data_IF_728493709448
#
_entry.id   IF_728493709448
#
_cell.length_a   1.000
_cell.length_b   1.000
_cell.length_c   1.000
_cell.angle_alpha   90.00
_cell.angle_beta   90.00
_cell.angle_gamma   90.00
#
_symmetry.space_group_name_H-M   'P 1'
#
loop_
_entity.id
_entity.type
_entity.pdbx_description
1 polymer ?
#
# COMPACT_ATOMS: atom_id res chain seq x y z
N UNK A 1 -9.64 -41.26 -2.98
CA UNK A 1 -9.12 -41.05 -4.04
C UNK A 1 -10.34 -40.44 -5.04
N UNK A 2 -9.98 -38.94 -5.13
CA UNK A 2 -10.42 -37.78 -5.84
C UNK A 2 -10.85 -38.06 -7.48
N UNK A 3 -12.03 -38.35 -8.23
CA UNK A 3 -11.82 -38.51 -9.37
C UNK A 3 -11.66 -37.35 -10.70
N UNK A 4 -10.45 -37.61 -11.58
CA UNK A 4 -9.90 -36.48 -12.27
C UNK A 4 -11.62 -35.19 -13.02
N UNK A 5 -12.45 -35.61 -12.75
CA UNK A 5 -13.69 -34.94 -12.95
C UNK A 5 -14.34 -34.08 -11.47
N UNK A 6 -14.11 -34.62 -10.45
CA UNK A 6 -14.30 -33.87 -9.56
C UNK A 6 -13.23 -32.34 -9.78
N UNK A 7 -12.01 -32.59 -9.94
CA UNK A 7 -11.50 -31.82 -10.01
C UNK A 7 -11.53 -30.67 -11.29
N UNK A 8 -12.11 -31.07 -12.39
CA UNK A 8 -12.37 -30.39 -13.32
C UNK A 8 -13.81 -29.64 -12.90
N UNK A 9 -14.56 -30.24 -12.39
CA UNK A 9 -15.39 -29.28 -11.59
C UNK A 9 -15.03 -28.12 -10.76
N UNK A 10 -14.41 -28.78 -9.60
CA UNK A 10 -13.85 -27.42 -9.12
C UNK A 10 -12.92 -26.31 -9.50
N UNK A 11 -12.29 -26.71 -10.56
CA UNK A 11 -11.43 -25.43 -11.53
C UNK A 11 -12.57 -24.91 -12.06
N UNK A 12 -13.50 -25.29 -12.82
CA UNK A 12 -14.69 -24.57 -13.41
C UNK A 12 -15.44 -23.46 -11.98
N UNK A 13 -15.94 -24.53 -11.25
CA UNK A 13 -16.69 -23.37 -10.08
C UNK A 13 -15.58 -22.28 -9.51
N UNK A 14 -14.04 -22.19 -9.51
CA UNK A 14 -13.31 -21.33 -9.56
C UNK A 14 -13.32 -20.30 -10.58
N UNK A 15 -13.22 -20.95 -11.40
CA UNK A 15 -13.51 -19.82 -12.93
C UNK A 15 -14.50 -19.13 -12.98
N UNK A 16 -15.88 -19.72 -12.47
CA UNK A 16 -17.38 -19.24 -12.21
C UNK A 16 -17.51 -18.35 -11.28
N UNK A 17 -16.14 -18.33 -9.94
CA UNK A 17 -17.06 -17.76 -9.01
C UNK A 17 -16.82 -16.09 -8.83
N UNK A 18 -15.96 -15.47 -10.36
CA UNK A 18 -16.21 -14.16 -10.55
C UNK A 18 -16.62 -13.31 -9.68
N UNK A 19 -15.65 -13.02 -8.52
CA UNK A 19 -14.99 -12.10 -7.78
C UNK A 19 -14.18 -11.19 -8.67
N UNK A 20 -14.16 -10.84 -9.51
CA UNK A 20 -13.58 -9.50 -9.60
C UNK A 20 -13.03 -9.17 -8.35
N UNK A 21 -12.07 -10.24 -8.18
CA UNK A 21 -10.75 -9.25 -7.42
C UNK A 21 -10.35 -8.02 -7.93
N UNK A 22 -10.74 -7.10 -7.43
CA UNK A 22 -10.35 -5.65 -7.49
C UNK A 22 -9.00 -5.92 -7.66
N UNK A 23 -8.22 -5.73 -8.50
CA UNK A 23 -6.67 -5.87 -8.64
C UNK A 23 -6.50 -4.26 -7.83
N UNK A 24 -5.96 -3.94 -7.06
CA UNK A 24 -5.28 -2.73 -6.29
C UNK A 24 -4.46 -2.43 -7.37
N UNK A 25 -4.02 -1.70 -8.34
CA UNK A 25 -2.80 -1.86 -8.93
C UNK A 25 -2.62 -0.32 -8.70
N UNK A 26 -0.69 -0.15 -8.82
CA UNK A 26 -0.78 1.32 -8.73
C UNK A 26 0.16 1.78 -10.45
N UNK A 27 -0.46 2.80 -10.48
CA UNK A 27 -0.13 2.83 -11.60
C UNK A 27 1.10 3.80 -11.84
N UNK A 28 2.11 3.61 -12.83
CA UNK A 28 3.30 4.70 -13.09
C UNK A 28 3.58 5.12 -14.53
N UNK A 29 4.78 6.21 -14.20
CA UNK A 29 5.07 6.28 -16.17
C UNK A 29 6.52 6.06 -15.75
N UNK A 30 7.33 5.18 -16.56
CA UNK A 30 8.63 5.18 -16.33
C UNK A 30 9.12 6.38 -17.39
N UNK A 31 10.72 7.14 -16.94
CA UNK A 31 11.16 7.99 -17.35
C UNK A 31 11.17 8.27 -19.20
N UNK A 32 10.83 7.44 -19.64
CA UNK A 32 9.99 6.86 -21.16
C UNK A 32 8.50 7.46 -21.13
N UNK A 33 8.04 7.49 -20.34
CA UNK A 33 6.76 8.13 -20.30
C UNK A 33 5.68 6.98 -20.76
N UNK A 34 6.33 5.77 -20.49
CA UNK A 34 5.68 4.37 -21.23
C UNK A 34 4.78 4.15 -19.59
N UNK A 35 3.22 3.93 -19.16
CA UNK A 35 2.85 3.34 -18.75
C UNK A 35 2.61 1.98 -18.19
N UNK A 36 2.98 1.81 -16.72
CA UNK A 36 2.95 0.67 -16.04
C UNK A 36 2.30 0.26 -14.96
N UNK A 37 2.29 -0.61 -14.55
CA UNK A 37 0.93 -1.16 -13.35
C UNK A 37 1.65 -2.59 -12.48
N UNK A 38 1.58 -1.64 -11.27
CA UNK A 38 2.11 -2.89 -10.27
C UNK A 38 1.20 -3.64 -9.56
N UNK A 39 1.01 -4.63 -9.65
CA UNK A 39 0.08 -5.72 -8.71
C UNK A 39 0.01 -5.38 -6.73
N UNK A 40 -0.39 -4.63 -6.43
CA UNK A 40 -0.40 -3.99 -5.24
C UNK A 40 -0.80 -5.37 -4.47
N UNK A 41 -1.74 -6.15 -4.25
CA UNK A 41 -2.22 -6.68 -3.98
C UNK A 41 -1.16 -8.10 -3.37
N UNK A 42 -0.90 -8.91 -4.59
CA UNK A 42 -0.09 -9.93 -4.87
C UNK A 42 1.50 -9.55 -4.25
N UNK A 43 1.71 -8.09 -4.14
CA UNK A 43 3.11 -7.74 -3.41
C UNK A 43 2.94 -7.39 -2.40
N UNK A 44 1.62 -7.25 -1.45
CA UNK A 44 1.54 -7.09 -0.21
C UNK A 44 2.23 -8.62 0.29
N UNK A 45 1.00 -9.43 -0.27
CA UNK A 45 0.89 -10.98 0.57
C UNK A 45 2.67 -11.60 0.21
N UNK A 46 3.05 -11.13 -0.49
CA UNK A 46 4.93 -11.46 -0.68
C UNK A 46 5.40 -10.40 0.52
N UNK A 47 5.49 -9.55 0.68
CA UNK A 47 5.67 -8.76 1.77
C UNK A 47 5.70 -9.33 2.86
N UNK A 48 4.29 -9.82 3.69
CA UNK A 48 3.88 -9.70 4.92
C UNK A 48 4.64 -11.62 5.28
N UNK A 49 4.64 -12.27 4.13
CA UNK A 49 5.04 -13.51 4.24
C UNK A 49 6.82 -13.58 3.97
N UNK A 50 7.49 -12.63 3.44
CA UNK A 50 9.05 -12.45 3.37
C UNK A 50 9.93 -11.07 4.08
N UNK A 51 9.11 -10.34 4.40
CA UNK A 51 9.85 -9.05 4.99
C UNK A 51 9.37 -8.69 6.72
N UNK A 52 10.07 -8.57 7.30
CA UNK A 52 9.66 -7.31 8.49
C UNK A 52 8.81 -6.38 8.66
N UNK A 53 8.24 -5.60 9.46
CA UNK A 53 7.77 -4.60 9.54
C UNK A 53 8.83 -3.36 10.08
N UNK A 54 8.85 -2.47 9.76
CA UNK A 54 10.35 -1.24 9.95
C UNK A 54 9.49 -0.46 10.50
N UNK A 55 10.04 0.86 11.30
CA UNK A 55 9.61 2.25 11.16
C UNK A 55 9.74 3.16 9.85
N UNK A 56 9.10 3.60 9.14
CA UNK A 56 9.24 4.52 7.93
C UNK A 56 9.07 5.91 8.09
N UNK A 57 9.83 6.80 8.41
CA UNK A 57 9.75 8.12 8.68
C UNK A 57 8.85 8.85 8.29
N UNK A 58 7.96 9.77 8.30
CA UNK A 58 7.15 10.23 7.71
C UNK A 58 7.61 11.72 7.40
N UNK A 59 7.71 12.10 5.96
CA UNK A 59 7.72 12.94 5.42
C UNK A 59 6.66 13.75 4.97
N UNK A 60 7.07 15.04 5.32
CA UNK A 60 5.39 15.82 5.26
C UNK A 60 5.06 16.49 3.99
N UNK A 61 6.12 16.59 3.15
CA UNK A 61 6.02 17.15 2.10
C UNK A 61 5.70 15.85 0.68
N UNK A 62 5.94 14.60 1.06
CA UNK A 62 4.98 13.64 0.88
C UNK A 62 3.90 13.18 0.89
N UNK A 63 3.50 13.60 2.24
CA UNK A 63 2.04 13.93 2.32
C UNK A 63 0.94 15.16 1.88
N UNK A 64 1.67 15.83 1.77
CA UNK A 64 1.21 17.10 0.83
C UNK A 64 1.19 16.83 -0.46
N UNK A 65 1.90 16.09 -1.46
CA UNK A 65 1.67 15.71 -2.65
C UNK A 65 1.10 14.69 -2.53
N UNK A 66 0.33 13.59 -1.79
CA UNK A 66 -0.46 12.77 -1.72
C UNK A 66 -2.03 13.01 -1.86
N UNK A 67 -2.39 14.30 -1.05
CA UNK A 67 -3.11 15.44 -0.85
C UNK A 67 -3.38 15.93 -1.72
N UNK A 68 -2.66 16.86 -2.43
CA UNK A 68 -2.58 17.88 -3.58
C UNK A 68 -2.94 16.87 -5.17
N UNK A 69 -2.00 15.72 -5.31
CA UNK A 69 -2.26 15.06 -5.95
C UNK A 69 -3.65 13.88 -6.38
N UNK A 70 -5.12 14.41 -5.19
CA UNK A 70 -5.95 13.50 -5.33
C UNK A 70 -5.83 12.16 -4.90
N UNK A 71 -4.58 11.78 -4.11
CA UNK A 71 -4.29 10.21 -4.17
C UNK A 71 -5.14 9.79 -2.77
N UNK A 72 -5.56 10.88 -2.11
CA UNK A 72 -5.95 10.76 -0.76
C UNK A 72 -7.09 11.92 -0.68
N UNK A 73 -8.32 11.18 -0.46
CA UNK A 73 -9.67 12.31 -0.12
C UNK A 73 -9.90 12.06 1.46
N UNK A 74 -10.61 13.23 2.05
CA UNK A 74 -10.83 13.47 3.65
C UNK A 74 -11.92 12.62 3.77
N UNK A 75 -12.25 11.54 2.89
CA UNK A 75 -13.50 10.86 2.82
C UNK A 75 -12.51 9.67 3.04
N UNK A 76 -11.61 8.66 2.23
CA UNK A 76 -10.74 8.17 2.32
C UNK A 76 -10.23 7.73 3.86
N UNK A 77 -9.90 9.07 4.64
CA UNK A 77 -9.16 9.37 6.11
C UNK A 77 -10.14 8.62 6.79
N UNK A 78 -11.61 9.26 6.88
CA UNK A 78 -12.37 8.94 8.11
C UNK A 78 -12.97 7.48 7.45
N UNK A 79 -12.77 6.82 6.56
CA UNK A 79 -13.66 5.57 6.37
C UNK A 79 -12.66 4.56 6.52
N UNK A 80 -11.12 4.97 6.40
CA UNK A 80 -10.47 3.48 6.28
C UNK A 80 -9.82 3.35 7.27
N UNK A 81 -9.63 4.34 7.99
CA UNK A 81 -8.38 4.40 9.26
C UNK A 81 -8.48 4.72 10.51
N UNK A 82 -9.65 5.40 10.62
CA UNK A 82 -10.55 5.53 12.08
C UNK A 82 -11.16 4.03 12.66
N UNK A 83 -11.63 3.03 12.07
CA UNK A 83 -12.49 1.85 11.95
C UNK A 83 -11.50 0.84 11.46
N UNK A 84 -10.53 0.28 10.99
CA UNK A 84 -9.82 -1.14 10.75
C UNK A 84 -8.45 -0.64 11.59
N UNK A 85 -8.00 -1.97 11.74
CA UNK A 85 -6.31 -1.80 11.84
C UNK A 85 -5.18 -1.28 11.47
N UNK A 86 -4.75 -0.55 12.07
CA UNK A 86 -3.74 0.01 10.97
C UNK A 86 -2.62 -0.86 10.26
N UNK A 87 -2.90 -1.15 8.99
CA UNK A 87 -1.75 -2.30 8.11
C UNK A 87 -0.54 -1.09 7.71
N UNK A 88 0.46 -2.37 7.44
CA UNK A 88 2.33 -1.38 7.21
C UNK A 88 1.76 -1.00 6.05
N UNK A 89 2.29 0.02 5.40
CA UNK A 89 2.17 0.82 4.38
C UNK A 89 3.50 -0.07 3.32
N UNK A 90 3.23 -0.12 1.84
CA UNK A 90 4.12 -0.39 1.45
C UNK A 90 5.29 0.12 0.67
N UNK A 91 6.19 0.35 0.71
CA UNK A 91 7.41 1.34 -0.10
C UNK A 91 8.32 0.93 -0.62
N UNK A 92 8.32 1.25 -2.34
CA UNK A 92 9.16 0.19 -2.88
C UNK A 92 10.33 1.78 -3.52
N UNK A 93 11.56 0.70 -2.71
CA UNK A 93 12.69 1.76 -3.18
C UNK A 93 13.28 1.94 -4.09
N UNK A 94 14.20 2.41 -4.73
CA UNK A 94 14.95 3.19 -6.30
C UNK A 94 13.42 2.72 -6.83
N UNK A 95 12.56 3.42 -6.79
CA UNK A 95 11.22 4.19 -7.56
C UNK A 95 11.65 4.68 -8.52
N UNK A 96 11.82 4.86 -10.25
CA UNK A 96 11.39 5.82 -10.95
C UNK A 96 13.04 6.55 -10.60
N UNK A 97 14.07 5.76 -11.00
CA UNK A 97 15.63 6.47 -10.89
C UNK A 97 15.87 7.24 -9.40
N UNK A 98 15.90 5.79 -8.14
CA UNK A 98 16.29 6.37 -6.77
C UNK A 98 15.34 6.71 -6.07
N UNK A 99 14.14 7.38 -6.09
CA UNK A 99 13.12 7.55 -4.88
C UNK A 99 12.33 6.39 -4.82
N UNK A 100 11.99 6.43 -3.06
CA UNK A 100 11.08 5.65 -2.36
C UNK A 100 9.83 6.56 -2.91
N UNK A 101 8.89 5.42 -3.15
CA UNK A 101 8.04 5.30 -3.27
C UNK A 101 6.25 4.88 -2.55
N UNK A 102 5.33 5.04 -2.20
CA UNK A 102 4.57 4.31 -1.23
C UNK A 102 3.60 3.97 -2.38
N UNK A 103 3.72 2.36 -2.19
CA UNK A 103 2.85 2.08 -3.56
C UNK A 103 1.53 1.49 -3.11
N UNK A 104 1.36 1.18 -1.94
CA UNK A 104 -0.12 1.27 -0.75
C UNK A 104 -0.18 1.87 0.51
N UNK A 105 -1.38 2.16 0.90
CA UNK A 105 -1.67 2.03 2.43
C UNK A 105 -1.38 4.09 2.68
N UNK A 106 -0.95 4.50 1.50
CA UNK A 106 -1.45 6.13 1.60
C UNK A 106 -2.20 6.99 2.13
N UNK A 107 -3.84 6.59 2.65
CA UNK A 107 -4.65 6.87 4.05
C UNK A 107 -3.89 6.61 5.29
N UNK A 108 -3.15 5.40 5.34
CA UNK A 108 -2.59 5.20 6.71
C UNK A 108 -1.72 6.40 6.83
N UNK A 109 -0.95 6.56 5.54
CA UNK A 109 0.22 7.39 5.78
C UNK A 109 -0.41 8.50 6.48
N UNK A 110 -1.02 9.13 5.43
CA UNK A 110 -1.64 10.36 5.95
C UNK A 110 -2.31 10.64 7.32
N UNK A 111 -2.82 9.35 7.75
CA UNK A 111 -3.60 9.93 8.74
C UNK A 111 -2.41 9.36 9.79
N UNK A 112 -1.83 8.87 9.87
CA UNK A 112 -0.83 8.67 10.45
C UNK A 112 0.54 10.63 10.75
N UNK A 113 0.29 10.77 10.05
CA UNK A 113 0.92 12.44 9.43
C UNK A 113 -0.04 13.00 10.55
N UNK A 114 -1.24 12.90 9.97
CA UNK A 114 -2.57 14.10 10.71
C UNK A 114 -2.47 13.62 11.95
N UNK A 115 -2.18 12.56 12.56
CA UNK A 115 -2.15 12.10 14.04
C UNK A 115 -0.63 12.39 14.42
N UNK A 116 0.25 12.62 13.79
CA UNK A 116 1.63 13.48 14.38
C UNK A 116 1.51 15.00 14.45
N UNK A 117 1.16 15.82 13.50
CA UNK A 117 0.19 17.25 13.84
C UNK A 117 -0.42 17.53 15.03
N UNK A 118 -1.35 16.74 14.83
CA UNK A 118 -1.72 16.80 16.25
C UNK A 118 -1.13 16.51 17.43
N UNK A 119 -0.81 15.75 17.83
CA UNK A 119 0.07 15.22 19.12
C UNK A 119 0.95 16.25 19.21
N UNK A 120 1.70 16.89 18.40
CA UNK A 120 2.53 17.88 18.31
C UNK A 120 1.88 18.87 19.09
N UNK A 121 0.68 19.57 18.29
CA UNK A 121 -0.07 20.98 18.84
C UNK A 121 -0.52 20.50 20.49
N UNK A 122 -0.53 18.97 20.98
CA UNK A 122 -0.78 18.51 22.37
C UNK A 122 0.32 18.18 23.07
N UNK A 123 1.91 18.74 22.38
CA UNK A 123 2.41 18.91 23.32
C UNK A 123 3.72 17.46 23.58
N UNK A 124 2.40 16.30 22.51
CA UNK A 124 3.03 14.73 22.90
C UNK A 124 4.62 15.01 21.87
N UNK A 125 5.35 14.30 22.58
CA UNK A 125 6.77 14.04 21.68
C UNK A 125 7.15 12.76 21.78
N UNK A 126 6.38 12.26 20.61
CA UNK A 126 6.61 10.40 19.77
C UNK A 126 7.61 11.07 18.66
N UNK A 127 8.12 9.51 18.30
CA UNK A 127 8.92 9.53 17.30
C UNK A 127 8.22 8.74 16.40
N UNK A 128 7.17 9.52 15.93
CA UNK A 128 5.73 8.73 15.32
C UNK A 128 5.87 8.41 13.81
N UNK A 129 6.61 7.06 13.65
CA UNK A 129 6.78 6.64 12.24
C UNK A 129 5.76 5.37 12.24
N UNK A 130 5.64 5.30 10.22
CA UNK A 130 4.70 4.61 9.88
C UNK A 130 4.91 3.40 9.88
N UNK A 131 4.52 1.86 10.50
CA UNK A 131 5.03 0.67 9.93
C UNK A 131 4.62 0.41 8.52
N UNK A 132 5.88 0.09 7.93
CA UNK A 132 6.10 -0.65 6.68
C UNK A 132 6.59 -2.00 6.33
N UNK A 133 6.56 -1.93 5.32
CA UNK A 133 7.02 -3.07 4.34
C UNK A 133 8.08 -2.44 3.45
N UNK A 134 9.20 -2.60 3.20
CA UNK A 134 10.20 -1.81 2.50
C UNK A 134 10.77 -2.75 1.16
N UNK A 135 10.45 -2.42 0.39
CA UNK A 135 10.73 -3.45 -1.06
C UNK A 135 12.03 -2.79 -1.81
N UNK A 136 13.24 -3.32 -1.48
CA UNK A 136 14.64 -2.74 -2.17
C UNK A 136 14.15 -3.63 -3.88
N UNK A 137 14.25 -2.54 -5.03
CA UNK A 137 14.57 -3.09 -6.15
C UNK A 137 15.98 -3.95 -6.19
N UNK A 138 16.54 -5.26 -6.07
CA UNK A 138 17.76 -5.55 -6.56
C UNK A 138 18.13 -5.07 -8.07
N UNK A 139 19.67 -4.40 -8.23
CA UNK A 139 19.79 -3.51 -9.44
C UNK A 139 20.02 -4.90 -10.18
#
# INVERSE_FOLDING_TARGET
MTTRQQIRQTRRRAAKSGQTVKMEVFNYNDPNGKENWLDVERLRRWAEKHLEIIPADIDMKMVERIIEGGRVTAEHINAHTMTNDIKPILIAENFENGYAEIVDGNHTYVAMAATQFRAKKMGITAPLSAPAYVIARED
#
